data_IF_151552616959
#
_entry.id   IF_151552616959
#
_cell.length_a   1.000
_cell.length_b   1.000
_cell.length_c   1.000
_cell.angle_alpha   90.00
_cell.angle_beta   90.00
_cell.angle_gamma   90.00
#
_symmetry.space_group_name_H-M   'P 1'
#
loop_
_entity.id
_entity.type
_entity.pdbx_description
1 polymer ?
#
# COMPACT_ATOMS: atom_id res chain seq x y z
N UNK A 1 6.56 -27.23 10.06
CA UNK A 1 7.61 -28.17 9.57
C UNK A 1 8.81 -27.65 10.26
N UNK A 2 9.63 -28.75 11.25
CA UNK A 2 10.89 -28.04 11.79
C UNK A 2 12.01 -28.05 10.63
N UNK A 3 11.61 -29.85 10.14
CA UNK A 3 12.57 -30.37 9.37
C UNK A 3 12.49 -29.83 7.61
N UNK A 4 11.74 -29.27 7.51
CA UNK A 4 11.63 -28.93 5.85
C UNK A 4 10.90 -30.20 5.10
N UNK A 5 10.75 -31.55 5.47
CA UNK A 5 10.15 -32.60 4.81
C UNK A 5 8.86 -32.77 4.62
N UNK A 6 8.23 -33.03 3.45
CA UNK A 6 7.18 -33.41 3.28
C UNK A 6 6.31 -34.70 3.44
N UNK A 7 5.52 -34.88 3.63
CA UNK A 7 4.43 -35.92 3.70
C UNK A 7 3.36 -36.11 2.28
N UNK A 8 3.40 -37.33 1.79
CA UNK A 8 2.12 -37.05 0.88
C UNK A 8 1.49 -38.04 1.14
N UNK A 9 0.48 -38.09 0.34
CA UNK A 9 -0.24 -39.43 0.16
C UNK A 9 -0.77 -39.69 -1.29
N UNK A 10 -0.42 -40.62 -2.10
CA UNK A 10 -0.86 -40.81 -3.73
C UNK A 10 -1.52 -42.23 -3.92
N UNK A 11 -1.76 -42.34 -5.15
CA UNK A 11 -2.57 -43.66 -5.52
C UNK A 11 -1.98 -44.12 -7.12
N UNK A 12 -1.31 -44.80 -7.41
CA UNK A 12 -1.11 -45.01 -8.86
C UNK A 12 -1.46 -46.10 -9.41
N UNK A 13 -1.37 -46.25 -10.45
CA UNK A 13 -2.57 -47.11 -11.64
C UNK A 13 -1.38 -47.42 -12.63
N UNK A 14 -0.99 -48.24 -13.27
CA UNK A 14 -0.28 -48.44 -14.29
C UNK A 14 -0.65 -49.62 -14.74
N UNK A 15 -1.00 -49.55 -16.60
CA UNK A 15 -1.42 -50.08 -17.33
C UNK A 15 -0.67 -50.94 -18.27
N UNK A 16 -0.47 -51.77 -18.72
CA UNK A 16 0.43 -53.09 -19.45
C UNK A 16 -0.22 -53.84 -20.38
N UNK A 17 0.20 -53.55 -21.72
CA UNK A 17 -0.36 -54.11 -22.50
C UNK A 17 0.44 -54.96 -23.48
N UNK A 18 1.00 -56.22 -23.54
CA UNK A 18 1.95 -57.38 -24.43
C UNK A 18 1.09 -57.22 -25.54
N UNK A 19 2.02 -57.26 -26.69
CA UNK A 19 1.56 -57.40 -28.09
C UNK A 19 2.37 -58.30 -28.75
N UNK A 20 3.18 -59.25 -27.83
CA UNK A 20 3.77 -60.19 -28.21
C UNK A 20 2.99 -61.91 -28.75
N UNK A 21 4.02 -62.71 -28.61
CA UNK A 21 3.29 -64.20 -28.96
C UNK A 21 1.91 -64.28 -28.06
N UNK A 22 2.43 -64.24 -26.85
CA UNK A 22 1.28 -64.05 -25.84
C UNK A 22 0.82 -62.42 -25.77
N UNK A 23 -0.83 -62.32 -26.12
CA UNK A 23 -1.36 -61.37 -25.46
C UNK A 23 -1.57 -61.14 -24.19
N UNK A 24 -1.29 -60.17 -23.78
CA UNK A 24 -2.06 -60.37 -21.88
C UNK A 24 -1.51 -58.72 -21.64
N UNK A 25 -2.96 -58.44 -20.91
CA UNK A 25 -3.38 -57.02 -20.10
C UNK A 25 -3.13 -57.29 -18.30
N UNK A 26 -2.53 -56.17 -17.86
CA UNK A 26 -2.26 -56.34 -16.54
C UNK A 26 -2.41 -55.09 -16.26
N UNK A 27 -2.90 -54.94 -14.98
CA UNK A 27 -2.83 -53.73 -14.30
C UNK A 27 -1.77 -53.76 -12.85
N UNK A 28 -1.48 -53.21 -12.54
CA UNK A 28 -0.64 -52.32 -11.42
C UNK A 28 -1.08 -51.45 -10.75
N UNK A 29 -1.79 -51.60 -9.75
CA UNK A 29 -1.86 -50.42 -8.39
C UNK A 29 -1.36 -50.51 -7.40
N UNK A 30 -0.94 -48.93 -7.15
CA UNK A 30 -0.98 -48.65 -5.59
C UNK A 30 -2.03 -47.88 -5.23
N UNK A 31 -3.26 -48.53 -4.26
CA UNK A 31 -4.29 -47.92 -4.37
C UNK A 31 -4.81 -46.66 -3.30
N UNK A 32 -3.97 -46.90 -2.06
CA UNK A 32 -3.14 -45.79 -1.18
C UNK A 32 -1.50 -45.97 -0.89
N UNK A 33 -0.86 -45.05 -0.92
CA UNK A 33 0.62 -44.85 -0.48
C UNK A 33 0.82 -44.09 0.27
N UNK A 34 1.48 -43.90 1.25
CA UNK A 34 1.98 -42.74 2.14
C UNK A 34 3.43 -42.34 2.45
N UNK A 35 4.10 -41.42 2.22
CA UNK A 35 5.19 -41.16 1.96
C UNK A 35 6.02 -40.02 2.86
N UNK A 36 7.26 -39.73 2.70
CA UNK A 36 7.90 -39.14 3.77
C UNK A 36 8.49 -38.74 2.73
N UNK A 37 8.94 -37.75 2.27
CA UNK A 37 10.59 -36.73 1.91
C UNK A 37 10.97 -35.91 2.78
N UNK A 38 13.07 -36.13 3.09
CA UNK A 38 13.29 -35.18 3.58
C UNK A 38 14.58 -35.05 3.00
N UNK A 39 15.06 -33.76 2.64
CA UNK A 39 16.36 -33.40 1.97
C UNK A 39 17.09 -33.44 3.16
N UNK A 40 18.21 -33.80 3.56
CA UNK A 40 18.97 -34.29 4.98
C UNK A 40 20.06 -32.83 4.75
N UNK A 41 20.19 -32.09 3.53
CA UNK A 41 21.40 -31.58 3.33
C UNK A 41 21.10 -30.28 2.93
N UNK A 42 19.94 -29.70 2.65
CA UNK A 42 19.31 -29.09 1.57
C UNK A 42 18.94 -28.21 2.49
N UNK A 43 18.52 -26.79 1.70
CA UNK A 43 17.96 -25.53 2.13
C UNK A 43 17.00 -25.72 2.86
N UNK A 44 16.47 -25.24 4.10
CA UNK A 44 15.05 -25.27 4.65
C UNK A 44 14.50 -23.77 5.14
N UNK A 45 13.56 -23.70 4.27
CA UNK A 45 12.82 -22.42 4.31
C UNK A 45 12.01 -21.90 5.35
N UNK A 46 11.80 -22.74 6.25
CA UNK A 46 11.02 -22.73 7.30
C UNK A 46 12.18 -22.23 8.25
N UNK A 47 13.16 -21.92 8.16
CA UNK A 47 14.25 -21.57 9.52
C UNK A 47 14.24 -19.62 9.19
N UNK A 48 14.30 -19.97 8.09
CA UNK A 48 14.35 -18.09 7.26
C UNK A 48 12.79 -17.73 7.54
N UNK A 49 11.96 -18.28 7.19
CA UNK A 49 10.65 -17.80 6.79
C UNK A 49 10.52 -17.27 8.58
N UNK A 50 10.37 -18.08 9.80
CA UNK A 50 10.60 -17.75 11.22
C UNK A 50 11.28 -16.72 12.05
N UNK A 51 12.33 -16.28 10.91
CA UNK A 51 13.24 -14.91 11.04
C UNK A 51 12.60 -13.56 10.36
N UNK A 52 12.34 -14.18 9.20
CA UNK A 52 11.95 -12.78 8.33
C UNK A 52 10.28 -12.60 8.50
N UNK A 53 9.31 -13.92 9.05
CA UNK A 53 7.80 -13.62 8.76
C UNK A 53 7.19 -12.32 9.96
N UNK A 54 8.01 -12.74 11.30
CA UNK A 54 7.86 -11.61 12.08
C UNK A 54 7.96 -9.92 11.85
N UNK A 55 9.39 -10.10 11.75
CA UNK A 55 9.34 -8.59 11.01
C UNK A 55 8.63 -8.23 10.11
N UNK A 56 8.38 -8.67 8.84
CA UNK A 56 7.30 -8.76 7.69
C UNK A 56 6.14 -8.02 8.91
N UNK A 57 5.84 -9.27 9.71
CA UNK A 57 4.27 -8.90 10.49
C UNK A 57 4.40 -6.93 11.61
N UNK A 58 5.66 -6.94 12.00
CA UNK A 58 5.96 -5.93 12.72
C UNK A 58 5.86 -4.52 11.69
N UNK A 59 6.90 -4.70 10.46
CA UNK A 59 6.67 -3.86 9.41
C UNK A 59 5.06 -3.02 9.06
N UNK A 60 4.23 -4.26 8.50
CA UNK A 60 3.14 -4.16 8.23
C UNK A 60 2.69 -3.38 9.41
N UNK A 61 2.09 -3.60 10.59
CA UNK A 61 1.69 -2.71 11.82
C UNK A 61 2.15 -1.39 11.88
N UNK A 62 3.73 -1.25 11.56
CA UNK A 62 4.04 0.52 11.42
C UNK A 62 3.70 1.09 10.36
N UNK A 63 3.77 0.62 8.82
CA UNK A 63 3.12 0.94 7.70
C UNK A 63 1.74 1.39 7.72
N UNK A 64 1.21 0.97 9.17
CA UNK A 64 -0.50 1.04 8.74
C UNK A 64 -0.79 2.61 9.49
N UNK A 65 0.47 2.51 11.09
CA UNK A 65 0.39 3.63 11.44
C UNK A 65 0.91 4.96 10.73
N UNK A 66 1.98 4.37 10.31
CA UNK A 66 2.89 5.48 9.38
C UNK A 66 1.48 6.14 8.05
N UNK A 67 0.91 5.16 7.16
CA UNK A 67 0.08 5.76 6.47
C UNK A 67 -1.52 6.34 7.39
N UNK A 68 -1.69 5.90 8.13
CA UNK A 68 -3.04 6.84 8.95
C UNK A 68 -2.18 8.29 9.25
N UNK A 69 -0.89 8.18 9.78
CA UNK A 69 -0.35 9.88 9.98
C UNK A 69 -0.13 10.51 8.53
N UNK A 70 -0.13 10.07 7.66
CA UNK A 70 0.16 11.06 6.39
C UNK A 70 -1.02 11.22 5.66
N UNK A 71 -2.09 9.84 5.90
CA UNK A 71 -3.76 10.68 5.65
C UNK A 71 -4.14 11.71 6.41
N UNK A 72 -3.55 11.78 7.65
CA UNK A 72 -3.86 12.94 8.31
C UNK A 72 -3.03 14.18 8.00
N UNK A 73 -1.89 14.26 7.62
CA UNK A 73 -0.92 15.31 6.98
C UNK A 73 -1.84 16.02 6.10
N UNK A 74 -2.02 14.96 5.00
CA UNK A 74 -2.75 15.45 4.05
C UNK A 74 -3.88 16.16 4.11
N UNK A 75 -4.79 15.27 4.80
CA UNK A 75 -6.03 16.16 5.91
C UNK A 75 -5.79 17.78 6.36
N UNK A 76 -4.97 18.07 7.45
CA UNK A 76 -4.58 19.21 7.54
C UNK A 76 -3.98 19.93 6.35
N UNK A 77 -3.37 19.86 5.61
CA UNK A 77 -3.04 20.50 4.78
C UNK A 77 -4.25 20.81 3.94
N UNK A 78 -5.21 19.97 3.28
CA UNK A 78 -6.02 20.69 2.73
C UNK A 78 -7.05 21.39 3.38
N UNK A 79 -6.85 21.37 4.49
CA UNK A 79 -7.56 21.98 6.09
C UNK A 79 -7.18 23.83 5.58
N UNK A 80 -5.89 23.52 6.24
CA UNK A 80 -5.13 24.90 5.75
C UNK A 80 -5.26 25.60 4.34
N UNK A 81 -5.14 24.77 2.99
CA UNK A 81 -5.52 25.33 2.21
C UNK A 81 -6.63 25.92 1.53
N UNK A 82 -7.79 25.30 2.54
CA UNK A 82 -8.99 25.84 2.45
C UNK A 82 -9.23 27.55 2.91
N UNK A 83 -8.67 26.97 4.23
CA UNK A 83 -8.96 28.46 5.64
C UNK A 83 -7.93 29.70 4.84
N UNK A 84 -7.27 29.46 4.20
CA UNK A 84 -6.59 30.41 3.39
C UNK A 84 -7.02 31.10 2.13
N UNK A 85 -7.38 30.27 1.54
CA UNK A 85 -8.78 30.72 0.20
C UNK A 85 -10.09 31.51 0.76
N UNK A 86 -10.66 31.05 1.87
CA UNK A 86 -11.33 31.58 2.23
C UNK A 86 -10.76 33.33 3.34
N UNK A 87 -9.72 33.22 3.82
CA UNK A 87 -9.15 34.53 3.83
C UNK A 87 -8.87 35.58 3.03
N UNK A 88 -8.07 34.59 2.01
CA UNK A 88 -8.05 35.48 0.33
C UNK A 88 -9.00 36.54 0.08
N UNK A 89 -10.23 35.16 -0.03
CA UNK A 89 -11.24 35.62 -1.06
C UNK A 89 -12.18 36.91 0.21
N UNK A 90 -12.16 36.67 1.60
CA UNK A 90 -12.77 37.68 2.17
C UNK A 90 -12.34 39.05 1.99
N UNK A 91 -10.76 39.16 2.19
CA UNK A 91 -9.75 40.30 2.06
C UNK A 91 -9.89 41.09 0.89
N UNK A 92 -9.39 40.08 -0.40
CA UNK A 92 -10.21 40.44 -1.75
C UNK A 92 -11.87 41.39 -2.16
N UNK A 93 -12.89 40.69 -0.94
CA UNK A 93 -13.91 41.44 -0.63
C UNK A 93 -14.35 42.81 -0.07
N UNK A 94 -13.34 43.27 0.76
CA UNK A 94 -13.15 44.23 1.19
C UNK A 94 -12.54 45.10 0.85
N UNK A 95 -11.20 44.39 -0.35
CA UNK A 95 -10.56 45.47 -0.93
C UNK A 95 -11.01 46.34 -2.25
N UNK A 96 -12.33 44.86 -3.08
CA UNK A 96 -12.99 45.45 -3.52
C UNK A 96 -14.17 46.90 -2.88
N UNK A 97 -14.65 46.58 -2.06
CA UNK A 97 -15.17 47.80 -1.60
C UNK A 97 -14.87 49.15 -1.13
N UNK A 98 -13.73 48.55 -0.67
CA UNK A 98 -12.33 50.15 -1.02
C UNK A 98 -12.16 51.03 -2.06
N UNK A 99 -12.10 49.82 -3.11
CA UNK A 99 -11.66 50.17 -4.33
C UNK A 99 -12.93 51.01 -5.08
N UNK A 100 -13.97 50.72 -4.81
CA UNK A 100 -15.27 51.12 -5.35
C UNK A 100 -15.43 52.17 -4.80
N UNK A 101 -15.85 52.86 -3.40
CA UNK A 101 -15.77 54.08 -2.60
C UNK A 101 -14.09 54.76 -3.08
N UNK A 102 -13.17 54.53 -3.10
CA UNK A 102 -12.35 55.48 -3.63
C UNK A 102 -12.34 55.72 -5.05
N UNK A 103 -13.18 55.00 -5.93
CA UNK A 103 -13.35 55.43 -7.42
C UNK A 103 -14.33 56.91 -7.34
N UNK A 104 -15.13 56.13 -6.55
CA UNK A 104 -16.66 57.25 -6.43
C UNK A 104 -16.35 58.17 -5.78
N UNK A 105 -15.60 58.55 -4.97
CA UNK A 105 -15.23 60.10 -4.19
C UNK A 105 -14.40 60.45 -5.32
N UNK A 106 -13.09 59.19 -6.07
CA UNK A 106 -12.60 60.55 -6.80
C UNK A 106 -13.59 61.24 -8.24
N UNK A 107 -14.37 60.39 -8.98
CA UNK A 107 -15.24 61.00 -9.83
C UNK A 107 -15.96 62.17 -8.93
N UNK A 108 -16.50 62.73 -8.08
CA UNK A 108 -16.95 63.54 -7.50
C UNK A 108 -15.88 64.63 -7.09
N UNK A 109 -15.19 64.55 -6.75
CA UNK A 109 -13.26 64.99 -6.86
C UNK A 109 -12.97 65.75 -8.09
N UNK A 110 -13.10 64.45 -9.17
CA UNK A 110 -12.63 64.92 -11.14
C UNK A 110 -14.20 66.26 -11.08
N UNK A 111 -15.25 65.90 -10.88
CA UNK A 111 -16.59 67.17 -11.20
C UNK A 111 -15.86 68.02 -10.83
N UNK A 112 -15.46 68.49 -9.54
CA UNK A 112 -14.78 70.06 -9.15
C UNK A 112 -13.33 70.61 -8.89
N UNK A 113 -13.17 70.13 -10.31
CA UNK A 113 -11.89 69.74 -10.76
C UNK A 113 -10.75 69.44 -9.80
N UNK A 114 -11.01 69.06 -8.77
CA UNK A 114 -9.90 68.69 -7.26
C UNK A 114 -8.73 67.79 -7.82
N UNK A 115 -8.80 66.88 -8.82
CA UNK A 115 -8.04 65.64 -9.14
C UNK A 115 -8.20 65.71 -10.30
N UNK A 116 -6.66 65.51 -11.03
CA UNK A 116 -6.96 65.25 -12.55
C UNK A 116 -7.51 63.89 -13.16
N UNK A 117 -7.09 64.16 -14.35
CA UNK A 117 -7.87 62.90 -15.04
C UNK A 117 -6.92 61.82 -14.78
N UNK A 118 -5.76 61.81 -15.04
CA UNK A 118 -4.73 60.69 -14.89
C UNK A 118 -4.93 60.00 -13.34
N UNK A 119 -5.32 60.80 -12.01
CA UNK A 119 -5.08 60.29 -11.13
C UNK A 119 -6.63 59.27 -11.14
N UNK A 120 -7.71 60.06 -11.80
CA UNK A 120 -9.02 59.35 -11.70
C UNK A 120 -8.78 57.93 -12.89
N UNK A 121 -8.28 58.00 -13.63
CA UNK A 121 -7.60 56.63 -14.41
C UNK A 121 -7.30 56.24 -13.60
N UNK A 122 -6.29 56.36 -12.70
CA UNK A 122 -5.69 55.08 -12.04
C UNK A 122 -6.57 54.46 -10.77
N UNK A 123 -7.55 55.43 -10.21
CA UNK A 123 -8.58 54.86 -9.42
C UNK A 123 -8.97 53.65 -9.74
N UNK A 124 -9.86 54.42 -11.35
CA UNK A 124 -10.43 53.18 -12.21
C UNK A 124 -9.32 51.95 -12.11
N UNK A 125 -8.24 52.09 -12.35
CA UNK A 125 -7.47 50.84 -12.87
C UNK A 125 -7.65 50.14 -11.64
N UNK A 126 -7.43 50.66 -10.59
CA UNK A 126 -7.16 50.18 -9.30
C UNK A 126 -8.83 49.52 -8.89
N UNK A 127 -9.37 49.82 -9.45
CA UNK A 127 -10.70 49.32 -8.97
C UNK A 127 -10.91 47.90 -9.85
N UNK A 128 -11.06 47.78 -11.24
CA UNK A 128 -10.72 46.96 -12.14
C UNK A 128 -10.02 45.68 -11.67
N UNK A 129 -8.65 46.24 -10.79
CA UNK A 129 -7.21 44.81 -10.70
C UNK A 129 -8.45 44.75 -9.41
N UNK A 130 -8.81 45.09 -8.66
CA UNK A 130 -9.70 44.62 -6.96
C UNK A 130 -10.94 43.35 -8.01
N UNK A 131 -11.89 43.92 -8.54
CA UNK A 131 -12.55 43.24 -8.95
C UNK A 131 -11.92 41.67 -9.44
N UNK A 132 -10.81 42.04 -10.29
CA UNK A 132 -10.36 40.66 -10.66
C UNK A 132 -9.66 39.60 -9.86
N UNK A 133 -9.00 40.33 -9.23
CA UNK A 133 -8.28 39.70 -7.49
C UNK A 133 -9.21 38.54 -6.86
N UNK A 134 -11.05 39.69 -7.13
CA UNK A 134 -12.13 38.87 -6.42
C UNK A 134 -11.93 37.83 -6.88
N UNK A 135 -12.29 37.67 -8.47
CA UNK A 135 -12.84 36.57 -9.01
C UNK A 135 -11.86 35.45 -9.37
N UNK A 136 -10.53 35.70 -8.88
CA UNK A 136 -9.35 34.91 -9.41
C UNK A 136 -9.60 34.48 -7.55
N UNK A 137 -9.67 35.13 -6.41
CA UNK A 137 -10.04 34.09 -4.75
C UNK A 137 -11.18 33.35 -4.60
N UNK A 138 -11.93 33.73 -5.75
CA UNK A 138 -13.20 33.63 -6.01
C UNK A 138 -13.45 31.49 -6.75
N UNK A 139 -12.46 31.95 -7.59
CA UNK A 139 -11.99 30.69 -8.66
C UNK A 139 -11.23 29.65 -7.34
N UNK A 140 -10.02 30.31 -6.48
CA UNK A 140 -9.11 29.92 -5.83
C UNK A 140 -10.01 28.62 -4.24
N UNK A 141 -10.95 29.76 -3.97
CA UNK A 141 -11.61 29.33 -2.88
C UNK A 141 -12.77 27.74 -3.45
N UNK A 142 -12.83 28.21 -4.56
CA UNK A 142 -14.19 26.87 -5.13
C UNK A 142 -13.08 25.39 -5.25
N UNK A 143 -12.08 25.93 -5.89
CA UNK A 143 -10.97 25.09 -6.42
C UNK A 143 -10.79 24.02 -4.90
N UNK A 144 -10.43 24.77 -3.97
CA UNK A 144 -9.74 24.46 -2.48
C UNK A 144 -10.96 23.99 -1.67
N UNK A 145 -12.09 24.28 -1.93
CA UNK A 145 -13.59 23.63 -1.45
C UNK A 145 -13.82 21.95 -1.90
N UNK A 146 -13.30 22.31 -3.23
CA UNK A 146 -13.54 21.06 -4.22
C UNK A 146 -12.71 19.41 -4.00
N UNK A 147 -11.31 20.35 -3.64
CA UNK A 147 -10.34 19.41 -3.19
C UNK A 147 -10.57 18.80 -1.95
N UNK A 148 -10.65 19.63 -0.88
CA UNK A 148 -11.31 19.23 0.30
C UNK A 148 -12.55 18.38 0.41
N UNK A 149 -12.94 18.19 0.03
CA UNK A 149 -14.70 18.06 -0.05
C UNK A 149 -14.70 16.33 -1.16
N UNK A 150 -13.57 16.33 -2.09
CA UNK A 150 -13.30 15.56 -2.79
C UNK A 150 -12.20 14.26 -1.98
N UNK A 151 -11.62 15.14 -1.22
CA UNK A 151 -10.43 14.06 -0.18
C UNK A 151 -11.18 13.18 1.10
N UNK A 152 -12.33 14.20 1.51
CA UNK A 152 -13.11 13.83 2.63
C UNK A 152 -14.45 12.84 1.47
N UNK A 153 -14.18 12.40 0.52
CA UNK A 153 -15.32 11.94 -0.16
C UNK A 153 -17.03 12.26 0.37
N UNK A 154 -16.74 13.89 -0.17
CA UNK A 154 -18.35 14.60 0.28
C UNK A 154 -18.32 14.76 -0.77
N UNK A 155 -19.96 14.80 -0.60
CA UNK A 155 -20.43 15.51 -2.14
C UNK A 155 -19.72 16.69 -2.63
N UNK A 156 -19.58 16.47 -3.93
CA UNK A 156 -18.55 18.28 -4.44
C UNK A 156 -19.46 19.69 -4.22
N UNK A 157 -21.10 19.21 -4.38
CA UNK A 157 -21.47 20.78 -3.98
C UNK A 157 -21.97 21.13 -2.91
N UNK A 158 -20.95 20.33 -1.52
CA UNK A 158 -21.12 20.76 -0.41
C UNK A 158 -20.22 22.05 0.16
N UNK A 159 -20.87 22.78 0.83
CA UNK A 159 -20.54 24.18 1.06
C UNK A 159 -19.99 23.97 3.01
N UNK A 160 -18.44 24.00 2.64
CA UNK A 160 -17.82 23.93 3.63
C UNK A 160 -17.03 25.38 4.24
N UNK A 161 -17.57 25.65 5.46
CA UNK A 161 -17.20 26.48 6.02
C UNK A 161 -16.43 26.19 7.39
N UNK A 162 -14.51 26.95 7.53
CA UNK A 162 -13.73 26.00 8.32
C UNK A 162 -13.87 27.28 9.65
N UNK A 163 -13.83 26.70 10.95
CA UNK A 163 -13.46 27.29 11.66
C UNK A 163 -11.71 27.18 12.38
N UNK A 164 -10.95 28.10 12.62
CA UNK A 164 -9.93 27.89 12.36
C UNK A 164 -9.90 27.97 14.01
N UNK A 165 -8.63 26.91 14.45
CA UNK A 165 -8.14 26.15 15.68
C UNK A 165 -7.64 27.20 16.14
N UNK A 166 -7.52 27.41 17.67
CA UNK A 166 -6.63 28.27 18.27
C UNK A 166 -5.00 27.75 17.58
N UNK A 167 -3.82 29.14 17.95
CA UNK A 167 -3.06 28.76 17.52
C UNK A 167 -2.23 27.75 18.72
N UNK A 168 -1.90 26.90 17.92
CA UNK A 168 -1.02 25.95 19.20
C UNK A 168 0.16 26.71 19.89
N UNK A 169 0.32 25.63 20.71
CA UNK A 169 1.89 26.18 21.98
C UNK A 169 2.89 25.84 20.94
N UNK A 170 4.15 26.27 21.18
CA UNK A 170 5.43 26.36 20.49
C UNK A 170 5.69 25.14 21.13
N UNK A 171 5.98 24.36 20.31
CA UNK A 171 6.82 23.15 21.15
C UNK A 171 8.32 22.76 20.20
N UNK A 172 9.33 23.26 21.03
CA UNK A 172 10.77 22.38 20.64
C UNK A 172 10.93 21.33 20.61
N UNK A 173 11.44 20.60 19.26
CA UNK A 173 11.71 18.89 18.98
C UNK A 173 12.77 19.12 19.29
N UNK A 174 13.68 18.07 19.78
CA UNK A 174 15.12 17.91 20.16
C UNK A 174 15.02 16.96 19.36
N UNK A 175 17.20 17.39 18.30
CA UNK A 175 16.78 16.36 17.00
C UNK A 175 17.34 15.07 17.34
N UNK A 176 17.92 14.68 18.53
CA UNK A 176 17.64 13.06 19.24
C UNK A 176 16.85 12.73 19.59
N UNK A 177 15.83 13.04 20.09
CA UNK A 177 14.41 12.51 20.28
C UNK A 177 14.00 12.13 19.21
N UNK A 178 14.10 13.47 18.24
CA UNK A 178 12.91 12.71 17.09
C UNK A 178 13.28 12.33 15.86
N UNK A 179 14.89 11.76 16.00
CA UNK A 179 15.59 10.49 15.44
C UNK A 179 15.34 9.69 16.26
N UNK A 180 15.79 9.05 17.49
CA UNK A 180 15.16 8.26 18.20
C UNK A 180 13.40 7.73 17.59
N UNK A 181 12.45 8.51 17.74
CA UNK A 181 11.48 8.15 17.28
C UNK A 181 11.23 7.51 16.40
N UNK A 182 12.30 8.34 15.36
CA UNK A 182 12.12 7.92 13.98
C UNK A 182 12.23 6.43 13.42
N UNK A 183 13.88 6.21 14.36
CA UNK A 183 14.06 4.66 14.43
C UNK A 183 13.42 3.66 14.73
N UNK A 184 13.14 4.38 16.00
CA UNK A 184 11.40 3.57 16.56
C UNK A 184 10.35 3.32 16.10
N UNK A 185 9.69 3.92 15.09
CA UNK A 185 8.39 4.52 14.41
C UNK A 185 8.55 4.11 12.89
N UNK A 186 9.73 4.29 12.69
CA UNK A 186 9.30 4.22 10.72
C UNK A 186 9.34 2.87 10.08
N UNK A 187 8.43 2.44 9.40
CA UNK A 187 8.81 1.22 8.77
C UNK A 187 9.80 1.16 7.98
N UNK A 188 10.45 2.50 7.17
CA UNK A 188 11.48 1.87 6.54
C UNK A 188 12.73 1.17 6.98
N UNK A 189 12.94 1.23 8.41
CA UNK A 189 14.53 0.65 8.93
C UNK A 189 13.84 -0.90 9.28
N UNK A 190 13.01 -1.27 9.36
CA UNK A 190 12.18 -3.01 9.35
C UNK A 190 12.59 -3.29 8.18
N UNK A 191 11.96 -2.42 7.17
CA UNK A 191 12.94 -2.97 5.65
C UNK A 191 13.65 -3.34 5.57
N UNK A 192 14.97 -2.39 5.88
CA UNK A 192 16.34 -2.26 5.88
C UNK A 192 16.53 -3.65 5.97
N UNK A 193 16.05 -3.88 7.37
CA UNK A 193 16.78 -5.33 8.09
C UNK A 193 15.87 -6.51 7.59
N UNK A 194 15.10 -6.30 7.15
CA UNK A 194 14.19 -7.48 5.94
C UNK A 194 14.93 -7.70 5.65
N UNK A 195 15.40 -6.78 4.30
CA UNK A 195 15.96 -6.88 2.92
C UNK A 195 17.58 -7.50 3.24
N UNK A 196 17.98 -6.89 4.14
CA UNK A 196 19.31 -7.81 4.55
C UNK A 196 19.31 -9.21 4.95
N UNK A 197 17.63 -9.93 6.03
CA UNK A 197 18.30 -10.92 6.01
C UNK A 197 17.25 -12.12 5.03
N UNK A 198 17.02 -11.34 3.88
CA UNK A 198 16.51 -11.77 2.57
C UNK A 198 17.78 -12.27 1.38
N UNK A 199 18.49 -11.29 2.40
CA UNK A 199 19.90 -11.36 1.50
C UNK A 199 20.59 -12.49 2.09
N UNK A 200 20.63 -12.24 3.21
CA UNK A 200 21.79 -13.49 3.50
C UNK A 200 21.24 -14.92 3.24
N UNK A 201 19.50 -15.26 3.41
CA UNK A 201 18.99 -16.01 2.94
C UNK A 201 19.44 -16.66 1.90
N UNK A 202 19.18 -15.45 0.62
CA UNK A 202 20.02 -16.21 -0.65
C UNK A 202 21.21 -16.42 -0.40
N UNK A 203 21.81 -16.10 -0.22
CA UNK A 203 23.39 -16.23 0.01
C UNK A 203 23.32 -17.79 0.53
N UNK A 204 22.72 -17.96 1.80
CA UNK A 204 22.52 -19.14 2.00
C UNK A 204 22.40 -20.13 1.39
N UNK A 205 20.75 -20.28 0.75
CA UNK A 205 20.09 -20.83 -0.03
C UNK A 205 21.09 -21.49 -1.46
N UNK A 206 21.55 -20.04 -2.32
CA UNK A 206 22.97 -20.38 -3.18
C UNK A 206 24.02 -21.10 -2.65
N UNK A 207 24.32 -21.72 -1.67
CA UNK A 207 25.57 -21.58 -0.83
C UNK A 207 25.30 -22.98 -0.38
N UNK A 208 24.09 -23.80 -0.20
CA UNK A 208 23.43 -24.96 0.04
C UNK A 208 23.50 -25.64 -0.93
N UNK A 209 22.57 -25.24 -2.08
CA UNK A 209 22.31 -25.78 -3.83
C UNK A 209 23.13 -26.32 -3.93
N UNK A 210 24.58 -25.29 -4.02
CA UNK A 210 26.17 -25.41 -4.87
C UNK A 210 26.70 -27.10 -4.06
N UNK A 211 26.51 -27.19 -3.13
CA UNK A 211 26.76 -28.74 -2.01
C UNK A 211 26.25 -30.07 -2.83
N UNK A 212 26.64 -30.69 -2.41
CA UNK A 212 26.42 -32.27 -2.30
C UNK A 212 24.89 -32.17 -1.71
N UNK A 213 23.90 -32.63 -2.41
CA UNK A 213 22.43 -32.83 -1.94
C UNK A 213 22.40 -34.30 -1.14
N UNK A 214 21.42 -34.76 -0.67
CA UNK A 214 20.79 -36.00 -0.46
C UNK A 214 19.41 -35.97 0.00
N UNK A 215 18.34 -36.56 -0.09
CA UNK A 215 16.97 -36.58 -0.05
C UNK A 215 17.07 -38.53 0.62
N UNK A 216 15.88 -38.30 1.70
CA UNK A 216 15.85 -39.53 2.41
C UNK A 216 14.08 -39.32 1.98
N UNK A 217 13.49 -40.78 0.73
CA UNK A 217 12.49 -41.06 0.59
C UNK A 217 12.23 -42.25 1.55
N UNK A 218 10.85 -42.34 2.06
CA UNK A 218 9.79 -43.12 3.19
C UNK A 218 9.31 -43.43 2.44
N UNK A 219 8.34 -44.57 1.79
CA UNK A 219 7.43 -44.58 1.58
C UNK A 219 6.90 -45.88 2.04
N UNK A 220 5.22 -46.27 2.44
CA UNK A 220 4.90 -47.83 2.65
C UNK A 220 3.30 -47.53 1.74
N UNK A 221 3.34 -48.24 0.96
CA UNK A 221 2.16 -48.35 0.22
C UNK A 221 1.96 -49.83 -0.12
N UNK A 222 0.40 -50.39 -0.56
CA UNK A 222 -0.25 -51.62 -0.98
C UNK A 222 -0.38 -51.50 -2.31
N UNK A 223 0.44 -52.73 -2.93
CA UNK A 223 -0.06 -53.42 -4.62
C UNK A 223 -0.35 -53.92 -4.77
N UNK A 224 -1.54 -54.20 -5.62
CA UNK A 224 -2.01 -54.91 -6.28
C UNK A 224 -1.71 -55.31 -7.63
N UNK A 225 -2.14 -56.24 -8.24
CA UNK A 225 -2.10 -56.79 -9.64
C UNK A 225 -3.40 -57.67 -10.13
N UNK A 226 -3.71 -57.00 -11.31
CA UNK A 226 -5.28 -57.94 -11.56
C UNK A 226 -5.08 -57.71 -13.28
N UNK A 227 -6.26 -58.41 -14.03
CA UNK A 227 -6.06 -58.62 -15.45
C UNK A 227 -6.97 -57.45 -15.85
N UNK A 228 -8.37 -57.37 -14.62
CA UNK A 228 -9.25 -56.35 -14.73
C UNK A 228 -8.86 -55.00 -14.10
N UNK A 229 -8.85 -53.72 -14.64
CA UNK A 229 -9.10 -52.28 -13.87
C UNK A 229 -10.01 -52.42 -12.60
N UNK A 230 -11.04 -53.18 -12.54
CA UNK A 230 -12.04 -53.09 -10.96
C UNK A 230 -11.00 -54.01 -10.06
N UNK A 231 -10.79 -54.79 -10.37
CA UNK A 231 -10.05 -55.93 -9.26
C UNK A 231 -9.06 -55.79 -9.02
N UNK A 232 -8.14 -54.50 -9.02
CA UNK A 232 -6.99 -54.11 -9.11
C UNK A 232 -6.90 -53.13 -8.26
N UNK A 233 -8.23 -52.37 -7.39
CA UNK A 233 -8.46 -51.86 -6.45
C UNK A 233 -9.44 -52.57 -5.36
N UNK A 234 -9.81 -53.74 -5.35
CA UNK A 234 -11.12 -54.34 -4.63
C UNK A 234 -10.59 -54.81 -3.24
N UNK A 235 -9.26 -54.75 -2.90
CA UNK A 235 -9.23 -54.81 -1.86
C UNK A 235 -7.43 -53.87 -1.54
N UNK A 236 -8.17 -52.61 -1.24
CA UNK A 236 -6.71 -51.61 -1.23
C UNK A 236 -6.14 -51.55 0.01
N UNK A 237 -6.27 -52.16 0.64
CA UNK A 237 -4.98 -52.77 2.15
C UNK A 237 -4.53 -54.10 2.33
N UNK A 238 -4.80 -55.08 1.15
CA UNK A 238 -3.83 -56.28 0.74
C UNK A 238 -3.06 -56.36 0.31
N UNK A 239 -1.98 -56.57 0.25
CA UNK A 239 -0.39 -56.89 -0.41
C UNK A 239 -0.75 -58.40 -1.09
N UNK A 240 -1.17 -58.17 -2.57
CA UNK A 240 -0.32 -59.64 -3.20
C UNK A 240 1.13 -59.94 -3.37
N UNK A 241 1.38 -60.94 -3.28
CA UNK A 241 2.93 -61.83 -3.16
C UNK A 241 2.95 -62.13 -4.46
#
# INVERSE_FOLDING_TARGET
DWTGGTFYIDSQLDFMRNFGDTKSTQYSSVPIRVGYQQSLLGYNAFRWDRKIEPLKYEKVKKQFIYNTETVSEEAVTYFFALAMAQADYQLAKENVSSSDTLYSIGLQRHKIAAISRADLLTLELDKVNAHNTLENAQIALKRAMFSLASFLNLDKNTTIELSLPGRPAAMEIPVDVALAKAKENNPSFLEQRQNILEAEQNVNKTKVESRFNASLNASVGFNQVADKFGDAYRHPLQQDL
#
